data_IF_012256126751
#
_entry.id   IF_012256126751
#
_cell.length_a   1.000
_cell.length_b   1.000
_cell.length_c   1.000
_cell.angle_alpha   90.00
_cell.angle_beta   90.00
_cell.angle_gamma   90.00
#
_symmetry.space_group_name_H-M   'P 1'
#
loop_
_entity.id
_entity.type
_entity.pdbx_description
1 polymer ?
#
# COMPACT_ATOMS: atom_id res chain seq x y z
N UNK A 1 16.43 -5.61 9.39
CA UNK A 1 17.55 -7.31 10.59
C UNK A 1 15.95 -7.90 11.39
N UNK A 2 14.74 -6.71 12.04
CA UNK A 2 14.09 -7.72 12.72
C UNK A 2 13.11 -8.73 11.76
N UNK A 3 12.71 -8.18 10.49
CA UNK A 3 11.77 -8.61 9.64
C UNK A 3 12.72 -10.16 9.16
N UNK A 4 13.51 -10.11 9.11
CA UNK A 4 14.30 -11.30 8.46
C UNK A 4 14.85 -12.40 9.26
N UNK A 5 14.79 -11.88 10.56
CA UNK A 5 14.79 -12.95 11.57
C UNK A 5 13.47 -13.59 11.85
N UNK A 6 12.55 -12.68 11.91
CA UNK A 6 11.11 -13.02 11.86
C UNK A 6 10.64 -14.05 11.37
N UNK A 7 11.16 -14.15 9.95
CA UNK A 7 10.96 -14.75 8.42
C UNK A 7 11.12 -16.29 9.03
N UNK A 8 12.24 -16.32 9.65
CA UNK A 8 12.92 -17.87 9.76
C UNK A 8 12.74 -18.86 10.96
N UNK A 9 11.62 -18.08 11.42
CA UNK A 9 10.61 -18.62 12.90
C UNK A 9 9.36 -18.60 12.70
N UNK A 10 8.62 -18.17 11.32
CA UNK A 10 7.31 -18.14 11.10
C UNK A 10 6.63 -19.03 9.87
N UNK A 11 5.90 -20.03 9.87
CA UNK A 11 4.93 -20.47 8.91
C UNK A 11 3.95 -19.32 8.24
N UNK A 12 4.17 -18.28 8.40
CA UNK A 12 3.20 -17.07 7.82
C UNK A 12 3.75 -15.72 8.79
N UNK A 13 3.78 -14.66 7.76
CA UNK A 13 4.49 -13.32 8.15
C UNK A 13 3.74 -12.35 7.56
N UNK A 14 2.91 -11.89 8.06
CA UNK A 14 2.48 -10.45 7.35
C UNK A 14 2.91 -9.04 7.94
N UNK A 15 3.39 -8.25 6.64
CA UNK A 15 3.94 -7.24 7.00
C UNK A 15 3.42 -6.22 6.70
N UNK A 16 3.52 -4.66 7.47
CA UNK A 16 2.79 -3.97 7.13
C UNK A 16 3.91 -2.95 7.25
N UNK A 17 5.17 -2.76 8.01
CA UNK A 17 6.33 -2.01 7.30
C UNK A 17 7.02 -1.77 5.70
N UNK A 18 6.57 -1.24 5.12
CA UNK A 18 6.98 -0.78 4.34
C UNK A 18 8.18 -0.58 3.85
N UNK A 19 9.05 0.33 5.00
CA UNK A 19 10.21 0.58 4.47
C UNK A 19 11.51 -0.77 4.57
N UNK A 20 11.06 -1.64 4.97
CA UNK A 20 11.71 -3.07 5.10
C UNK A 20 11.54 -3.97 3.70
N UNK A 21 10.13 -3.31 3.15
CA UNK A 21 10.09 -4.02 1.69
C UNK A 21 10.71 -3.39 0.63
N UNK A 22 10.53 -1.79 1.45
CA UNK A 22 11.19 -0.93 0.15
C UNK A 22 12.50 -0.87 0.34
N UNK A 23 13.38 -1.04 1.05
CA UNK A 23 14.81 -1.27 1.27
C UNK A 23 15.19 -2.57 0.95
N UNK A 24 14.46 -3.52 1.90
CA UNK A 24 14.62 -5.07 1.75
C UNK A 24 14.43 -6.08 1.16
N UNK A 25 13.43 -5.80 0.02
CA UNK A 25 12.76 -6.65 -0.21
C UNK A 25 13.35 -8.33 -0.81
N UNK A 26 14.28 -7.95 -1.93
CA UNK A 26 15.61 -8.99 -2.44
C UNK A 26 15.25 -10.02 -0.96
N UNK A 27 15.94 -10.01 -0.06
CA UNK A 27 16.79 -10.18 0.75
C UNK A 27 15.32 -10.69 1.56
N UNK A 28 14.02 -10.54 1.77
CA UNK A 28 13.38 -10.75 2.36
C UNK A 28 12.34 -12.19 1.98
N UNK A 29 12.39 -11.79 0.65
CA UNK A 29 11.63 -12.65 -0.61
C UNK A 29 12.55 -13.82 -0.51
N UNK A 30 13.98 -14.10 -0.88
CA UNK A 30 15.04 -14.68 -0.47
C UNK A 30 14.73 -15.76 0.45
N UNK A 31 14.57 -14.89 1.56
CA UNK A 31 14.28 -15.48 3.19
C UNK A 31 13.07 -16.15 3.29
N UNK A 32 12.37 -15.88 2.72
CA UNK A 32 10.91 -16.55 2.62
C UNK A 32 10.90 -17.63 2.21
N UNK A 33 11.18 -17.65 0.91
CA UNK A 33 11.52 -18.70 -0.66
C UNK A 33 12.26 -20.01 0.57
N UNK A 34 13.45 -19.47 1.05
CA UNK A 34 14.45 -20.49 1.95
C UNK A 34 13.59 -21.47 2.74
N UNK A 35 12.63 -20.62 3.52
CA UNK A 35 12.03 -20.74 4.67
C UNK A 35 10.45 -21.75 4.80
N UNK A 36 10.09 -21.83 3.34
CA UNK A 36 8.71 -22.26 3.21
C UNK A 36 7.69 -21.01 3.63
N UNK A 37 8.44 -19.64 4.12
CA UNK A 37 7.14 -18.66 4.60
C UNK A 37 6.31 -18.09 4.14
N UNK A 38 4.89 -18.17 4.20
CA UNK A 38 3.64 -17.12 3.53
C UNK A 38 3.59 -15.82 4.14
N UNK A 39 3.92 -14.99 2.82
CA UNK A 39 3.82 -13.72 2.92
C UNK A 39 2.48 -12.87 2.92
N UNK A 40 1.96 -11.99 3.67
CA UNK A 40 0.50 -11.13 3.26
C UNK A 40 1.34 -9.94 3.55
N UNK A 41 0.70 -8.62 3.10
CA UNK A 41 0.88 -7.46 2.96
C UNK A 41 -0.34 -7.02 3.61
N UNK A 42 0.25 -6.45 4.65
CA UNK A 42 -1.12 -5.79 5.60
C UNK A 42 -1.20 -4.48 5.57
N UNK A 43 -0.46 -3.41 4.53
CA UNK A 43 -0.56 -1.98 3.98
C UNK A 43 -1.88 -2.14 3.54
N UNK A 44 -3.13 -1.37 3.36
CA UNK A 44 -4.28 -1.22 3.49
C UNK A 44 -4.55 -1.56 1.86
N UNK A 45 -3.87 -1.07 0.97
CA UNK A 45 -3.90 -0.69 -0.64
C UNK A 45 -3.38 -1.96 -1.09
N UNK A 46 -1.96 -2.71 -0.50
CA UNK A 46 -1.46 -3.81 -0.81
C UNK A 46 -2.52 -5.12 -0.69
N UNK A 47 -2.96 -5.43 0.92
CA UNK A 47 -3.50 -6.04 1.05
C UNK A 47 -5.30 -5.91 0.28
N UNK A 48 -5.33 -4.88 -0.07
CA UNK A 48 -6.45 -4.98 -1.11
C UNK A 48 -6.44 -5.88 -2.46
N UNK A 49 -5.15 -5.04 -3.14
CA UNK A 49 -4.10 -5.39 -4.23
C UNK A 49 -4.27 -7.16 -4.20
N UNK A 50 -3.68 -8.01 -2.89
CA UNK A 50 -3.30 -8.94 -2.77
C UNK A 50 -4.77 -10.22 -2.56
N UNK A 51 -6.06 -9.64 -1.97
CA UNK A 51 -7.10 -10.28 -1.87
C UNK A 51 -8.04 -10.25 -2.92
N UNK A 52 -7.97 -9.27 -3.91
CA UNK A 52 -8.29 -8.81 -5.31
C UNK A 52 -7.58 -9.73 -6.32
N UNK A 53 -6.41 -10.28 -5.85
CA UNK A 53 -5.67 -10.92 -6.93
C UNK A 53 -5.61 -12.75 -6.50
N UNK A 54 -6.36 -12.81 -5.30
CA UNK A 54 -6.67 -14.54 -5.10
C UNK A 54 -7.28 -15.20 -6.06
N UNK A 55 -6.81 -16.18 -6.55
CA UNK A 55 -6.95 -17.15 -7.78
C UNK A 55 -7.03 -16.26 -8.72
N UNK A 56 -6.50 -15.20 -9.12
CA UNK A 56 -6.18 -14.64 -10.58
C UNK A 56 -5.41 -14.91 -11.33
N UNK A 57 -4.88 -14.55 -12.48
CA UNK A 57 -3.59 -15.29 -12.99
C UNK A 57 -3.38 -13.62 -13.32
N UNK A 58 -1.91 -13.36 -12.61
CA UNK A 58 -1.58 -11.85 -12.62
C UNK A 58 -1.43 -11.40 -13.78
N UNK A 59 -0.65 -12.48 -15.30
CA UNK A 59 -0.62 -12.27 -16.45
C UNK A 59 -1.91 -11.18 -16.72
N UNK A 60 -3.16 -11.47 -16.49
CA UNK A 60 -4.38 -11.09 -17.04
C UNK A 60 -4.16 -9.33 -16.28
N UNK A 61 -3.69 -8.99 -14.95
CA UNK A 61 -3.96 -7.66 -14.61
C UNK A 61 -3.02 -6.85 -15.86
N UNK A 62 -4.11 -6.13 -16.77
CA UNK A 62 -4.04 -4.62 -17.15
C UNK A 62 -3.49 -3.24 -16.62
N UNK A 63 -4.32 -3.07 -15.10
CA UNK A 63 -4.18 -1.81 -14.59
C UNK A 63 -4.63 -1.95 -13.70
N UNK A 64 -3.87 -1.45 -12.56
CA UNK A 64 -3.80 -1.20 -10.82
C UNK A 64 -3.74 0.05 -10.40
N UNK A 65 -5.22 0.52 -10.05
CA UNK A 65 -5.45 1.44 -9.28
C UNK A 65 -5.22 1.80 -7.72
N UNK A 66 -4.30 2.54 -7.38
CA UNK A 66 -3.91 2.64 -5.89
C UNK A 66 -4.50 3.77 -5.96
N UNK A 67 -5.41 3.91 -4.56
CA UNK A 67 -6.04 5.34 -4.52
C UNK A 67 -5.62 6.34 -3.26
N UNK A 68 -5.91 7.46 -2.67
CA UNK A 68 -4.87 8.12 -2.19
C UNK A 68 -6.56 9.22 -2.17
N UNK A 69 -6.04 9.66 -0.16
CA UNK A 69 -6.72 10.60 0.07
C UNK A 69 -6.71 11.88 -0.41
N UNK A 70 -5.65 12.43 -0.96
CA UNK A 70 -5.15 13.80 -1.27
C UNK A 70 -4.30 14.39 -0.18
N UNK A 71 -4.47 13.99 0.92
CA UNK A 71 -3.83 14.66 2.06
C UNK A 71 -4.76 15.72 2.37
N UNK A 72 -3.94 15.84 3.68
CA UNK A 72 -4.51 17.63 4.32
C UNK A 72 -4.44 18.89 3.47
N UNK A 73 -4.01 18.61 2.12
CA UNK A 73 -3.62 19.75 1.46
C UNK A 73 -4.24 19.42 -0.20
N UNK A 74 -5.05 19.06 -0.41
CA UNK A 74 -5.89 18.30 -1.34
C UNK A 74 -6.61 19.74 -2.58
N UNK A 75 -7.22 20.64 -1.34
CA UNK A 75 -7.92 21.49 -1.68
C UNK A 75 -7.13 23.02 -2.02
N UNK A 76 -6.30 22.76 -1.04
CA UNK A 76 -5.37 24.22 -1.29
C UNK A 76 -4.23 24.29 -2.56
N UNK A 77 -4.30 25.81 -2.68
CA UNK A 77 -3.75 26.36 -3.91
C UNK A 77 -2.01 25.87 -3.89
N UNK A 78 -1.09 25.95 -5.19
CA UNK A 78 0.34 25.74 -4.54
C UNK A 78 0.93 27.02 -3.98
N UNK A 79 0.12 27.92 -4.08
CA UNK A 79 0.64 29.20 -3.60
C UNK A 79 0.09 29.36 -2.47
N UNK A 80 -0.29 28.66 -1.67
CA UNK A 80 -1.03 28.46 -0.26
C UNK A 80 0.41 27.87 0.08
N UNK A 81 0.16 27.12 -0.25
CA UNK A 81 1.06 25.23 0.27
C UNK A 81 2.42 25.69 0.67
N UNK A 82 3.25 26.88 -0.19
CA UNK A 82 4.86 27.48 -0.22
C UNK A 82 5.06 27.26 0.84
N UNK A 83 3.86 28.21 2.38
CA UNK A 83 4.11 28.98 3.44
C UNK A 83 3.72 27.90 4.57
N UNK A 84 3.29 26.62 4.22
CA UNK A 84 2.19 26.52 5.27
C UNK A 84 3.92 25.37 6.09
N UNK A 85 2.93 25.57 7.76
CA UNK A 85 3.67 24.97 8.79
C UNK A 85 3.57 23.66 8.94
N UNK A 86 4.75 23.06 9.14
CA UNK A 86 4.68 21.24 8.88
C UNK A 86 3.54 21.03 9.79
N UNK A 87 3.36 21.44 11.37
CA UNK A 87 2.08 21.23 12.04
C UNK A 87 1.20 21.00 11.09
N UNK A 88 0.58 21.61 10.09
CA UNK A 88 -0.58 20.98 9.27
C UNK A 88 -0.38 19.93 8.61
N UNK A 89 1.00 19.63 8.29
CA UNK A 89 1.37 18.47 7.30
C UNK A 89 0.94 16.97 8.20
N UNK A 90 1.00 16.91 9.68
CA UNK A 90 0.31 16.24 10.26
C UNK A 90 -1.20 15.67 10.97
N UNK A 91 -2.06 16.57 10.38
CA UNK A 91 -3.44 16.20 10.31
C UNK A 91 -4.04 15.40 9.13
N UNK A 92 -4.07 14.54 9.18
CA UNK A 92 -4.30 13.45 7.92
C UNK A 92 -6.20 13.83 8.39
N UNK A 93 -6.87 13.87 7.29
CA UNK A 93 -8.63 13.85 7.06
C UNK A 93 -8.91 12.73 6.92
N UNK A 94 -8.71 11.24 7.28
CA UNK A 94 -9.21 10.20 7.70
C UNK A 94 -8.85 9.20 8.21
N UNK A 95 -7.52 9.29 8.67
CA UNK A 95 -6.66 8.62 9.36
C UNK A 95 -5.77 8.85 10.46
N UNK A 96 -5.85 8.06 11.90
CA UNK A 96 -4.89 8.42 12.87
C UNK A 96 -3.60 7.78 12.96
N UNK A 97 -2.64 8.61 12.18
CA UNK A 97 -1.53 7.87 11.86
C UNK A 97 -0.19 8.48 12.90
N UNK A 98 1.15 7.96 12.25
CA UNK A 98 2.09 8.70 13.02
C UNK A 98 2.90 9.53 12.11
N UNK A 99 3.58 10.56 12.81
CA UNK A 99 4.45 11.74 12.58
C UNK A 99 5.00 11.55 11.04
N UNK A 100 5.79 10.86 10.69
CA UNK A 100 6.18 9.90 9.31
C UNK A 100 5.18 9.79 8.30
N UNK A 101 4.52 9.34 8.77
CA UNK A 101 3.29 8.50 7.54
C UNK A 101 2.52 9.45 7.24
N UNK A 102 1.78 10.66 8.37
CA UNK A 102 1.10 11.79 7.83
C UNK A 102 1.56 12.49 7.05
N UNK A 103 3.85 12.96 7.31
CA UNK A 103 3.77 14.00 6.40
C UNK A 103 3.89 13.55 5.09
N UNK A 104 4.34 11.84 4.65
CA UNK A 104 4.65 11.53 3.49
C UNK A 104 3.02 11.36 2.70
N UNK A 105 2.04 11.32 3.39
CA UNK A 105 0.30 11.41 3.11
C UNK A 105 0.04 12.73 2.22
N UNK A 106 0.90 13.77 3.41
CA UNK A 106 0.76 15.21 2.97
C UNK A 106 1.64 15.70 1.41
N UNK A 107 2.48 14.87 1.06
CA UNK A 107 2.83 15.13 0.53
C UNK A 107 3.27 14.03 -0.85
N UNK A 108 2.17 13.23 -0.48
CA UNK A 108 2.09 12.24 -1.69
C UNK A 108 2.91 11.37 -1.79
N UNK A 109 3.58 11.31 -0.75
CA UNK A 109 5.88 10.06 -1.28
C UNK A 109 5.06 8.82 -0.53
N UNK A 110 4.13 8.83 0.35
CA UNK A 110 3.38 7.88 0.89
C UNK A 110 2.97 6.86 -0.59
N UNK A 111 2.31 7.38 -1.03
CA UNK A 111 1.39 6.54 -2.24
C UNK A 111 2.86 6.51 -3.22
N UNK A 112 3.97 7.17 -3.36
CA UNK A 112 4.67 6.63 -4.41
C UNK A 112 6.32 5.46 -3.38
N UNK A 113 5.64 5.29 -2.46
CA UNK A 113 6.38 4.50 -1.33
C UNK A 113 5.43 3.08 -1.82
N UNK A 114 4.76 3.33 -1.70
CA UNK A 114 3.01 2.12 -1.97
C UNK A 114 3.35 1.85 -3.56
N UNK A 115 3.35 2.87 -4.31
CA UNK A 115 3.92 2.09 -5.89
C UNK A 115 4.87 1.17 -5.97
N UNK A 116 5.97 1.62 -5.25
CA UNK A 116 7.46 1.11 -5.50
C UNK A 116 7.16 -0.66 -4.58
N UNK A 117 6.64 -0.36 -3.56
CA UNK A 117 6.26 -1.65 -2.75
C UNK A 117 5.18 -2.53 -3.49
N UNK A 118 4.27 -2.14 -4.12
CA UNK A 118 3.56 -2.83 -5.00
C UNK A 118 4.44 -3.62 -5.96
N UNK A 119 4.81 -3.03 -6.74
CA UNK A 119 6.17 -3.23 -7.68
C UNK A 119 7.08 -4.81 -6.94
N UNK A 120 7.47 -4.44 -5.80
CA UNK A 120 8.03 -5.01 -5.69
C UNK A 120 7.03 -6.56 -5.20
N UNK A 121 6.12 -6.53 -4.44
CA UNK A 121 5.61 -7.62 -4.02
C UNK A 121 4.72 -7.89 -4.91
N UNK A 122 4.26 -7.97 -6.21
CA UNK A 122 3.25 -8.27 -7.05
C UNK A 122 4.04 -8.20 -8.78
N UNK A 123 5.90 -8.02 -8.47
CA UNK A 123 6.23 -8.45 -9.91
C UNK A 123 5.53 -7.75 -10.71
N UNK A 124 4.76 -6.69 -10.66
CA UNK A 124 4.58 -5.79 -11.96
C UNK A 124 5.20 -4.73 -12.63
N UNK A 125 5.07 -4.04 -13.42
CA UNK A 125 5.65 -3.71 -14.02
C UNK A 125 5.08 -1.82 -13.71
N UNK A 126 5.72 -0.66 -13.67
CA UNK A 126 5.15 0.78 -13.33
C UNK A 126 4.40 1.05 -14.15
N UNK A 127 4.36 0.73 -15.64
CA UNK A 127 2.72 1.11 -16.12
C UNK A 127 1.89 0.34 -15.90
N UNK A 128 1.95 -0.45 -15.09
CA UNK A 128 0.42 -1.48 -14.52
C UNK A 128 -0.08 -0.53 -13.47
N UNK A 129 0.70 0.40 -12.89
CA UNK A 129 -0.02 1.23 -11.62
C UNK A 129 -0.41 2.74 -12.03
N UNK A 130 -1.24 2.66 -11.58
CA UNK A 130 -2.00 4.33 -11.36
C UNK A 130 -2.33 5.07 -10.35
N UNK A 131 -2.16 6.01 -9.69
CA UNK A 131 -2.69 6.87 -8.73
C UNK A 131 -4.02 7.64 -8.83
N UNK A 132 -5.50 7.38 -7.93
CA UNK A 132 -6.55 7.80 -8.09
C UNK A 132 -6.69 8.85 -6.84
N UNK A 133 -7.18 9.88 -6.98
CA UNK A 133 -7.63 10.24 -5.82
C UNK A 133 -9.20 10.23 -5.11
N UNK A 134 -9.30 9.64 -3.72
CA UNK A 134 -10.65 8.96 -3.55
C UNK A 134 -10.55 9.85 -1.86
N UNK A 135 -10.89 11.07 -1.73
CA UNK A 135 -10.98 11.70 -0.62
C UNK A 135 -11.66 10.83 0.48
N UNK A 136 -12.33 10.37 0.02
CA UNK A 136 -13.24 9.30 0.95
C UNK A 136 -12.39 8.35 1.93
N UNK A 137 -11.17 7.85 0.99
CA UNK A 137 -10.50 6.38 1.37
C UNK A 137 -11.11 5.48 1.83
N UNK A 138 -12.70 5.14 1.03
CA UNK A 138 -13.01 3.92 1.55
C UNK A 138 -12.48 2.52 0.43
N UNK A 139 -12.52 2.98 -0.75
CA UNK A 139 -11.86 2.12 -1.76
C UNK A 139 -10.07 2.13 -1.87
N UNK A 140 -9.75 1.24 -1.21
CA UNK A 140 -8.23 1.35 -1.21
C UNK A 140 -7.70 0.69 -2.66
N UNK A 141 -8.41 -0.01 -3.27
CA UNK A 141 -7.45 -0.21 -4.83
C UNK A 141 -8.75 -1.05 -5.68
N UNK A 142 -8.21 -0.67 -6.74
CA UNK A 142 -9.27 -1.58 -8.27
C UNK A 142 -8.14 -1.93 -9.31
N UNK A 143 -8.89 -3.11 -9.31
CA UNK A 143 -7.97 -3.46 -10.28
C UNK A 143 -8.75 -3.79 -11.82
N UNK A 144 -8.35 -3.41 -12.70
CA UNK A 144 -8.69 -4.13 -14.14
C UNK A 144 -7.90 -4.71 -14.79
N UNK A 145 -8.86 -5.74 -15.67
CA UNK A 145 -8.43 -6.74 -15.91
C UNK A 145 -8.46 -6.61 -17.58
N UNK A 146 -7.18 -7.31 -18.46
CA UNK A 146 -7.48 -7.69 -19.61
C UNK A 146 -8.54 -7.96 -20.76
N UNK A 147 -9.45 -9.08 -19.59
CA UNK A 147 -10.72 -9.41 -20.11
C UNK A 147 -12.11 -8.67 -19.76
N UNK A 148 -12.01 -7.15 -19.43
CA UNK A 148 -12.62 -5.57 -19.31
C UNK A 148 -13.12 -6.23 -17.94
N UNK A 149 -13.01 -6.90 -16.87
CA UNK A 149 -13.22 -7.00 -15.94
C UNK A 149 -12.89 -6.22 -15.04
N UNK A 150 -13.79 -4.92 -14.26
CA UNK A 150 -13.02 -4.16 -12.86
C UNK A 150 -13.64 -4.85 -11.63
N UNK A 151 -12.47 -5.43 -10.58
CA UNK A 151 -12.33 -5.84 -9.46
C UNK A 151 -11.93 -4.24 -8.02
N UNK A 152 -12.45 -4.41 -7.13
CA UNK A 152 -12.50 -3.09 -6.15
C UNK A 152 -12.45 -4.08 -4.76
N UNK A 153 -11.99 -3.47 -3.99
CA UNK A 153 -12.15 -3.48 -2.35
C UNK A 153 -12.09 -2.54 -1.93
N UNK A 154 -13.04 -2.13 -0.60
CA UNK A 154 -13.90 -1.54 -0.38
C UNK A 154 -13.57 -2.18 1.27
N UNK A 155 -12.96 -0.71 2.59
CA UNK A 155 -13.30 -1.41 3.34
C UNK A 155 -13.27 0.14 4.33
N UNK A 156 -13.79 -0.14 5.84
CA UNK A 156 -13.09 1.43 6.79
C UNK A 156 -11.52 1.84 6.85
N UNK A 157 -11.39 3.20 7.33
CA UNK A 157 -9.73 3.43 6.96
C UNK A 157 -9.67 3.03 8.13
N UNK A 158 -9.61 1.34 8.61
CA UNK A 158 -8.43 1.26 9.95
C UNK A 158 -7.86 0.09 9.47
N UNK A 159 -6.64 -0.26 10.18
CA UNK A 159 -6.01 -1.05 10.16
C UNK A 159 -6.11 -2.65 10.55
N UNK A 160 -7.22 -2.48 11.56
CA UNK A 160 -8.22 -4.00 12.08
C UNK A 160 -8.52 -4.74 11.01
N UNK A 161 -9.17 -4.37 10.00
CA UNK A 161 -9.42 -4.90 8.89
C UNK A 161 -8.51 -6.08 8.09
N UNK A 162 -7.54 -5.19 7.40
CA UNK A 162 -6.35 -5.91 7.00
C UNK A 162 -5.59 -6.99 8.00
N UNK A 163 -5.55 -6.08 9.26
CA UNK A 163 -4.76 -7.62 10.35
C UNK A 163 -5.95 -8.66 10.50
N UNK A 164 -7.45 -8.48 10.63
CA UNK A 164 -8.10 -9.44 10.99
C UNK A 164 -8.58 -10.72 10.02
N UNK A 165 -8.27 -10.44 8.99
CA UNK A 165 -8.37 -10.68 7.25
C UNK A 165 -7.30 -11.71 6.95
N UNK A 166 -6.37 -11.15 7.42
CA UNK A 166 -4.78 -11.84 6.99
C UNK A 166 -4.56 -12.95 8.00
N UNK A 167 -5.57 -13.28 9.06
CA UNK A 167 -5.47 -14.20 10.19
C UNK A 167 -6.34 -15.34 9.68
#
# INVERSE_FOLDING_TARGET
KPTLDAVKFSKTIAIANKESIICGWQFINKALKKNKTKFIPIDSEHFSIWTLLKNQNIKNVKKIYITASGGPFLKKKLSEIKNIKPKFALRHPNWSMGKKISIDSATMMNKIFEVIEAIKIFNLKIVNFEILIHPKSYIHAIIHFKTGITKFLAHDTTMEIPIINSL
#
